data_IF_084482309511
#
_entry.id   IF_084482309511
#
_cell.length_a   1.000
_cell.length_b   1.000
_cell.length_c   1.000
_cell.angle_alpha   90.00
_cell.angle_beta   90.00
_cell.angle_gamma   90.00
#
_symmetry.space_group_name_H-M   'P 1'
#
loop_
_entity.id
_entity.type
_entity.pdbx_description
1 polymer ?
#
# COMPACT_ATOMS: atom_id res chain seq x y z
N UNK A 1 25.24 -199.50 88.49
CA UNK A 1 24.69 -199.00 87.66
C UNK A 1 23.67 -198.06 87.91
N UNK A 2 23.56 -197.35 88.82
CA UNK A 2 23.12 -196.36 89.33
C UNK A 2 23.69 -194.89 89.33
N UNK A 3 24.61 -194.51 88.55
CA UNK A 3 25.18 -193.50 88.87
C UNK A 3 25.73 -192.37 87.47
N UNK A 4 25.58 -193.06 86.35
CA UNK A 4 25.73 -192.77 85.24
C UNK A 4 24.23 -191.96 84.76
N UNK A 5 23.33 -192.63 84.86
CA UNK A 5 21.93 -191.95 84.77
C UNK A 5 21.88 -190.98 85.43
N UNK A 6 22.31 -190.50 87.12
CA UNK A 6 22.27 -189.28 87.40
C UNK A 6 23.47 -188.58 86.67
N UNK A 7 24.49 -188.47 86.46
CA UNK A 7 25.26 -187.92 85.60
C UNK A 7 24.85 -187.04 84.32
N UNK A 8 24.09 -188.04 83.45
CA UNK A 8 23.58 -187.29 82.20
C UNK A 8 22.25 -186.48 82.15
N UNK A 9 21.39 -187.19 83.78
CA UNK A 9 20.48 -186.34 83.81
C UNK A 9 21.02 -184.41 84.48
N UNK A 10 21.66 -184.64 85.27
CA UNK A 10 23.03 -183.43 85.30
C UNK A 10 22.94 -182.76 84.76
N UNK A 11 23.93 -183.45 83.63
CA UNK A 11 24.01 -182.42 82.46
C UNK A 11 22.98 -181.85 81.44
N UNK A 12 21.64 -182.69 81.60
CA UNK A 12 20.72 -182.21 81.22
C UNK A 12 19.91 -181.02 81.45
N UNK A 13 20.28 -180.82 82.73
CA UNK A 13 19.63 -180.07 83.94
C UNK A 13 20.49 -178.48 83.50
N UNK A 14 21.89 -178.94 83.62
CA UNK A 14 22.86 -177.52 82.81
C UNK A 14 22.47 -177.43 81.56
N UNK A 15 22.30 -178.30 80.77
CA UNK A 15 22.17 -177.99 79.32
C UNK A 15 20.70 -177.02 79.01
N UNK A 16 19.83 -177.72 80.05
CA UNK A 16 18.26 -176.92 79.39
C UNK A 16 18.30 -175.48 80.36
N UNK A 17 19.33 -175.16 81.51
CA UNK A 17 19.36 -174.05 82.31
C UNK A 17 20.22 -172.93 81.48
N UNK A 18 21.38 -173.85 80.85
CA UNK A 18 22.05 -172.80 80.07
C UNK A 18 21.41 -172.43 78.69
N UNK A 19 20.26 -173.33 78.08
CA UNK A 19 19.65 -173.25 76.95
C UNK A 19 18.68 -171.87 77.67
N UNK A 20 18.16 -172.49 78.81
CA UNK A 20 17.32 -170.89 79.43
C UNK A 20 17.79 -169.67 79.23
N UNK A 21 19.06 -169.85 79.51
CA UNK A 21 19.72 -168.71 79.79
C UNK A 21 20.10 -167.77 77.98
N UNK A 22 20.66 -168.90 77.54
CA UNK A 22 20.42 -168.09 76.37
C UNK A 22 19.01 -167.09 75.48
N UNK A 23 17.71 -168.33 76.33
CA UNK A 23 16.50 -167.70 75.47
C UNK A 23 16.71 -166.06 76.42
N UNK A 24 16.89 -165.81 77.67
CA UNK A 24 16.87 -164.67 78.32
C UNK A 24 17.33 -163.82 77.59
N UNK A 25 19.23 -164.35 77.06
CA UNK A 25 19.79 -163.07 76.69
C UNK A 25 19.52 -162.94 74.75
N UNK A 26 18.83 -163.69 74.59
CA UNK A 26 18.10 -163.56 73.09
C UNK A 26 16.53 -162.76 73.15
N UNK A 27 15.97 -162.71 74.36
CA UNK A 27 14.79 -162.31 74.33
C UNK A 27 15.05 -160.66 75.07
N UNK A 28 16.35 -160.31 75.63
CA UNK A 28 16.97 -158.76 75.93
C UNK A 28 17.21 -158.23 74.79
N UNK A 29 18.42 -158.94 73.57
CA UNK A 29 18.85 -158.67 72.74
C UNK A 29 17.89 -158.08 71.47
N UNK A 30 16.53 -158.78 71.66
CA UNK A 30 15.34 -158.51 70.96
C UNK A 30 14.91 -157.75 71.11
N UNK A 31 14.76 -156.98 72.59
CA UNK A 31 14.04 -155.89 73.08
C UNK A 31 14.94 -154.69 72.67
N UNK A 32 16.57 -154.94 73.19
CA UNK A 32 16.90 -153.44 72.32
C UNK A 32 17.01 -153.91 70.92
N UNK A 33 16.81 -154.82 70.13
CA UNK A 33 16.88 -154.03 68.89
C UNK A 33 15.06 -153.29 68.26
N UNK A 34 14.34 -153.90 69.09
CA UNK A 34 12.83 -153.12 69.34
C UNK A 34 12.81 -151.57 69.58
N UNK A 35 13.83 -151.80 70.37
CA UNK A 35 13.75 -150.15 71.13
C UNK A 35 14.73 -149.36 69.80
N UNK A 36 15.79 -150.14 69.74
CA UNK A 36 16.68 -149.35 68.48
C UNK A 36 15.82 -148.71 67.15
N UNK A 37 14.77 -149.98 66.75
CA UNK A 37 13.91 -149.68 65.80
C UNK A 37 13.01 -148.57 66.07
N UNK A 38 12.30 -149.04 67.20
CA UNK A 38 11.61 -147.43 67.64
C UNK A 38 12.31 -146.30 66.95
N UNK A 39 13.13 -146.16 67.64
CA UNK A 39 14.30 -144.72 67.93
C UNK A 39 14.79 -144.61 66.51
N UNK A 40 14.79 -145.68 65.45
CA UNK A 40 15.36 -145.22 64.24
C UNK A 40 13.97 -144.51 63.32
N UNK A 41 12.50 -145.43 63.46
CA UNK A 41 11.51 -144.71 63.18
C UNK A 41 10.99 -143.46 63.35
N UNK A 42 11.45 -142.85 64.70
CA UNK A 42 11.29 -141.85 65.43
C UNK A 42 12.40 -140.66 64.73
N UNK A 43 13.45 -141.37 64.48
CA UNK A 43 14.36 -140.01 64.03
C UNK A 43 14.00 -140.45 62.67
N UNK A 44 13.48 -140.85 61.82
CA UNK A 44 13.02 -140.81 60.40
C UNK A 44 11.98 -139.68 60.02
N UNK A 45 10.99 -139.71 60.89
CA UNK A 45 9.65 -139.00 61.44
C UNK A 45 10.38 -137.34 61.57
N UNK A 46 11.59 -137.35 62.39
CA UNK A 46 11.62 -135.95 62.33
C UNK A 46 12.66 -135.54 61.10
N UNK A 47 13.40 -136.44 60.76
CA UNK A 47 13.97 -136.14 59.39
C UNK A 47 12.99 -135.67 58.32
N UNK A 48 11.45 -136.36 58.15
CA UNK A 48 10.87 -136.00 57.76
C UNK A 48 9.76 -134.80 58.04
N UNK A 49 9.56 -134.28 58.99
CA UNK A 49 9.14 -133.27 59.01
C UNK A 49 10.27 -131.86 58.80
N UNK A 50 11.26 -132.25 59.58
CA UNK A 50 12.70 -131.26 58.97
C UNK A 50 12.27 -131.03 57.58
N UNK A 51 12.59 -132.05 56.87
CA UNK A 51 12.56 -132.27 55.55
C UNK A 51 11.00 -131.17 55.01
N UNK A 52 9.95 -131.23 55.15
CA UNK A 52 9.03 -131.14 55.28
C UNK A 52 9.00 -129.10 55.38
N UNK A 53 9.86 -128.80 56.61
CA UNK A 53 9.81 -127.48 57.16
C UNK A 53 11.21 -126.92 55.80
N UNK A 54 11.85 -127.06 55.73
CA UNK A 54 12.56 -127.15 54.68
C UNK A 54 12.14 -126.95 53.36
N UNK A 55 11.12 -127.44 52.73
CA UNK A 55 10.49 -127.37 52.01
C UNK A 55 9.84 -126.08 51.74
N UNK A 56 9.09 -125.92 52.81
CA UNK A 56 8.09 -124.66 53.05
C UNK A 56 8.63 -123.77 53.18
N UNK A 57 10.23 -123.50 54.04
CA UNK A 57 10.68 -122.06 53.85
C UNK A 57 11.66 -121.94 52.73
N UNK A 58 12.00 -123.38 51.57
CA UNK A 58 12.25 -123.20 49.91
C UNK A 58 10.98 -122.05 49.19
N UNK A 59 10.06 -122.53 49.07
CA UNK A 59 8.92 -121.72 48.60
C UNK A 59 8.59 -120.64 49.13
N UNK A 60 8.70 -120.40 50.16
CA UNK A 60 8.61 -118.90 50.94
C UNK A 60 9.88 -117.88 50.38
N UNK A 61 11.18 -118.66 50.50
CA UNK A 61 11.96 -117.55 49.98
C UNK A 61 11.56 -117.50 48.41
N UNK A 62 11.54 -118.70 47.68
CA UNK A 62 11.12 -118.26 46.12
C UNK A 62 10.08 -117.43 45.86
N UNK A 63 9.61 -117.26 46.52
CA UNK A 63 8.22 -115.90 46.49
C UNK A 63 8.74 -114.91 46.82
N UNK A 64 9.16 -114.69 47.56
CA UNK A 64 10.12 -113.22 48.11
C UNK A 64 10.80 -112.99 46.92
N UNK A 65 11.61 -113.77 46.35
CA UNK A 65 12.52 -113.42 45.23
C UNK A 65 11.54 -113.25 43.98
N UNK A 66 10.72 -113.58 44.38
CA UNK A 66 9.72 -112.93 43.00
C UNK A 66 8.61 -111.82 42.96
N UNK A 67 8.63 -111.59 44.15
CA UNK A 67 7.94 -110.05 44.97
C UNK A 67 9.17 -109.27 44.55
N UNK A 68 10.79 -109.46 45.25
CA UNK A 68 11.47 -108.45 44.91
C UNK A 68 12.01 -108.13 43.47
N UNK A 69 12.50 -109.34 42.97
CA UNK A 69 12.14 -109.34 41.39
C UNK A 69 11.70 -108.10 40.57
N UNK A 70 9.96 -108.52 40.78
CA UNK A 70 9.02 -107.54 40.40
C UNK A 70 8.98 -106.44 41.08
N UNK A 71 9.44 -105.92 42.01
CA UNK A 71 9.79 -104.57 42.73
C UNK A 71 10.94 -103.71 42.51
N UNK A 72 12.00 -104.15 42.40
CA UNK A 72 13.27 -104.06 41.45
C UNK A 72 12.89 -103.49 40.07
N UNK A 73 11.81 -104.36 39.07
CA UNK A 73 11.55 -103.98 37.57
C UNK A 73 10.64 -102.77 37.64
N UNK A 74 9.49 -102.09 38.72
CA UNK A 74 9.01 -101.00 39.11
C UNK A 74 10.05 -100.14 39.09
N UNK A 75 11.06 -100.15 40.27
CA UNK A 75 12.38 -99.07 40.34
C UNK A 75 13.02 -98.95 39.48
N UNK A 76 12.99 -99.97 38.72
CA UNK A 76 14.04 -99.52 37.52
C UNK A 76 13.26 -98.91 36.52
N UNK A 77 11.72 -98.86 36.19
CA UNK A 77 10.59 -98.29 35.54
C UNK A 77 10.72 -96.45 35.64
N UNK A 78 10.65 -96.17 37.34
CA UNK A 78 10.40 -95.40 37.87
C UNK A 78 12.04 -94.40 37.79
N UNK A 79 13.15 -94.52 38.16
CA UNK A 79 14.19 -94.24 37.36
C UNK A 79 14.45 -94.25 36.42
N UNK A 80 13.74 -94.68 35.42
CA UNK A 80 13.88 -94.80 34.06
C UNK A 80 12.85 -93.30 33.39
N UNK A 81 11.72 -93.14 34.37
CA UNK A 81 11.01 -92.46 33.95
C UNK A 81 11.48 -90.94 34.69
N UNK A 82 12.02 -90.92 35.74
CA UNK A 82 12.64 -90.11 36.09
C UNK A 82 13.56 -89.37 35.65
N UNK A 83 14.58 -89.89 35.05
CA UNK A 83 15.85 -89.63 33.99
C UNK A 83 15.20 -89.12 32.45
N UNK A 84 14.17 -89.73 32.10
CA UNK A 84 13.34 -88.95 30.96
C UNK A 84 13.27 -87.46 31.82
N UNK A 85 12.16 -87.26 32.48
CA UNK A 85 11.98 -86.63 32.89
C UNK A 85 12.92 -85.27 33.67
N UNK A 86 14.23 -85.27 33.97
CA UNK A 86 15.39 -84.66 34.20
C UNK A 86 15.74 -83.89 32.79
N UNK A 87 16.07 -84.97 31.75
CA UNK A 87 16.04 -84.82 30.82
C UNK A 87 14.92 -83.80 30.02
N UNK A 88 14.01 -83.60 29.54
CA UNK A 88 13.03 -82.87 29.62
C UNK A 88 12.45 -81.57 30.20
N UNK A 89 13.55 -81.84 31.28
CA UNK A 89 13.40 -79.75 31.97
C UNK A 89 14.60 -79.75 31.54
N UNK A 90 15.70 -80.32 31.22
CA UNK A 90 17.18 -79.46 30.91
C UNK A 90 17.15 -79.51 29.96
N UNK A 91 16.20 -80.02 28.91
CA UNK A 91 16.03 -79.29 27.38
C UNK A 91 15.14 -78.08 27.30
N UNK A 92 14.19 -77.67 28.43
CA UNK A 92 13.09 -76.32 28.51
C UNK A 92 13.74 -75.27 28.87
N UNK A 93 14.69 -75.73 29.86
CA UNK A 93 15.67 -74.70 30.64
C UNK A 93 16.89 -74.38 29.64
N UNK A 94 17.23 -75.19 28.85
CA UNK A 94 18.10 -74.49 27.62
C UNK A 94 17.53 -73.95 26.68
N UNK A 95 16.26 -74.21 25.97
CA UNK A 95 15.22 -73.63 25.36
C UNK A 95 14.55 -72.42 25.55
N UNK A 96 14.66 -72.02 27.19
CA UNK A 96 13.89 -71.01 27.91
C UNK A 96 15.31 -69.97 28.03
N UNK A 97 16.26 -70.25 27.97
CA UNK A 97 17.96 -69.45 28.48
C UNK A 97 18.35 -68.94 26.58
N UNK A 98 17.99 -69.49 25.84
CA UNK A 98 18.14 -69.25 24.41
C UNK A 98 17.16 -67.88 23.65
N UNK A 99 15.65 -68.11 24.92
CA UNK A 99 14.52 -67.01 24.00
C UNK A 99 15.12 -66.03 25.13
N UNK A 100 15.30 -66.23 25.88
CA UNK A 100 15.54 -65.17 27.21
C UNK A 100 16.98 -64.20 26.68
N UNK A 101 17.79 -64.87 25.70
CA UNK A 101 19.02 -64.16 25.43
C UNK A 101 18.60 -63.65 23.92
N UNK A 102 17.72 -64.20 23.31
CA UNK A 102 17.08 -63.59 21.87
C UNK A 102 16.27 -62.20 22.27
N UNK A 103 15.29 -62.02 23.26
CA UNK A 103 14.68 -61.06 23.76
C UNK A 103 15.39 -59.60 24.44
N UNK A 104 16.72 -60.34 24.70
CA UNK A 104 17.78 -59.39 25.56
C UNK A 104 18.15 -58.58 24.42
N UNK A 105 18.83 -59.21 23.11
CA UNK A 105 19.03 -58.66 21.75
C UNK A 105 17.96 -57.57 21.32
N UNK A 106 17.49 -58.28 20.59
CA UNK A 106 15.69 -57.30 20.80
C UNK A 106 15.47 -56.29 21.15
N UNK A 107 15.67 -56.21 22.91
CA UNK A 107 15.26 -55.04 23.67
C UNK A 107 16.35 -54.41 23.24
N UNK A 108 17.78 -54.72 22.95
CA UNK A 108 19.08 -53.70 22.53
C UNK A 108 18.85 -52.84 21.20
N UNK A 109 18.40 -53.80 20.35
CA UNK A 109 18.08 -53.13 18.98
C UNK A 109 17.25 -51.99 18.74
N UNK A 110 15.61 -52.59 19.50
CA UNK A 110 14.36 -51.34 19.93
C UNK A 110 14.96 -50.11 21.03
N UNK A 111 16.07 -49.93 21.55
CA UNK A 111 16.28 -49.31 22.52
C UNK A 111 17.58 -48.26 21.53
N UNK A 112 18.18 -48.83 20.63
CA UNK A 112 19.27 -48.31 19.22
C UNK A 112 18.21 -47.47 18.98
N UNK A 113 17.21 -48.05 17.93
CA UNK A 113 17.14 -47.42 17.20
C UNK A 113 15.53 -46.44 17.60
N UNK A 114 15.29 -46.68 18.89
CA UNK A 114 14.82 -45.40 19.76
C UNK A 114 15.76 -43.97 19.99
N UNK A 115 17.30 -44.65 19.97
CA UNK A 115 17.86 -43.35 20.64
C UNK A 115 18.01 -42.65 18.68
N UNK A 116 17.91 -43.11 17.80
CA UNK A 116 18.01 -42.62 16.23
C UNK A 116 16.93 -42.26 16.14
N UNK A 117 16.16 -42.46 16.28
CA UNK A 117 14.33 -41.79 16.06
C UNK A 117 14.01 -40.37 16.86
N UNK A 118 14.90 -39.94 18.17
CA UNK A 118 14.76 -39.47 19.00
C UNK A 118 16.30 -37.96 18.45
N UNK A 119 17.14 -38.67 17.50
CA UNK A 119 17.97 -37.67 17.02
C UNK A 119 17.59 -37.22 15.53
N UNK A 120 16.90 -38.02 14.93
CA UNK A 120 16.18 -37.75 13.76
C UNK A 120 15.25 -36.86 14.42
N UNK A 121 14.13 -36.93 14.97
CA UNK A 121 12.96 -36.07 15.37
C UNK A 121 13.28 -34.72 15.77
N UNK A 122 15.09 -34.61 16.74
CA UNK A 122 15.33 -33.48 17.21
C UNK A 122 16.05 -32.78 15.93
N UNK A 123 16.47 -33.22 14.82
CA UNK A 123 17.14 -32.66 13.65
C UNK A 123 15.76 -31.89 13.14
N UNK A 124 14.63 -32.79 12.43
CA UNK A 124 13.56 -32.35 11.83
C UNK A 124 13.20 -30.93 12.96
N UNK A 125 13.61 -30.92 14.32
CA UNK A 125 12.17 -29.64 15.23
C UNK A 125 13.20 -28.69 14.93
N UNK A 126 14.57 -29.00 14.68
CA UNK A 126 15.65 -28.13 13.99
C UNK A 126 15.76 -27.23 12.85
N UNK A 127 15.37 -27.88 12.28
CA UNK A 127 15.34 -27.22 10.39
C UNK A 127 13.60 -26.75 10.42
N UNK A 128 12.86 -27.29 11.13
CA UNK A 128 11.39 -26.45 10.86
C UNK A 128 11.27 -24.96 12.16
N UNK A 129 12.31 -24.83 13.00
CA UNK A 129 13.30 -23.54 13.75
C UNK A 129 13.93 -22.61 12.89
N UNK A 130 14.86 -23.26 12.14
CA UNK A 130 15.79 -22.73 11.08
C UNK A 130 14.45 -21.64 9.96
N UNK A 131 13.76 -22.41 9.25
CA UNK A 131 12.43 -22.35 8.15
C UNK A 131 11.92 -21.14 8.84
N UNK A 132 11.25 -21.26 10.02
CA UNK A 132 10.71 -20.75 10.61
C UNK A 132 11.20 -19.27 10.83
N UNK A 133 12.53 -18.77 10.83
CA UNK A 133 13.48 -17.76 11.34
C UNK A 133 13.24 -17.22 9.39
N UNK A 134 13.27 -18.15 8.17
CA UNK A 134 13.77 -17.36 7.24
C UNK A 134 12.39 -16.87 6.84
N UNK A 135 11.54 -17.45 7.17
CA UNK A 135 9.99 -17.35 7.02
C UNK A 135 9.85 -15.42 7.46
N UNK A 136 9.94 -15.36 8.67
CA UNK A 136 10.16 -14.18 9.10
C UNK A 136 11.05 -13.08 8.68
N UNK A 137 12.14 -13.69 8.43
CA UNK A 137 13.09 -12.39 7.86
C UNK A 137 12.40 -11.97 6.24
N UNK A 138 11.96 -13.23 5.57
CA UNK A 138 11.08 -12.83 4.16
C UNK A 138 9.84 -11.79 4.37
N UNK A 139 9.27 -11.99 5.17
CA UNK A 139 8.31 -11.16 5.93
C UNK A 139 8.83 -9.68 5.90
N UNK A 140 9.71 -9.67 6.90
CA UNK A 140 10.47 -8.52 7.05
C UNK A 140 10.88 -7.68 5.69
N UNK A 141 11.54 -8.34 5.12
CA UNK A 141 11.84 -7.56 4.00
C UNK A 141 11.23 -7.51 2.33
N UNK A 142 9.89 -8.20 2.62
CA UNK A 142 8.33 -7.76 2.17
C UNK A 142 8.13 -6.26 2.16
N UNK A 143 7.87 -6.44 3.58
CA UNK A 143 7.74 -5.00 4.25
C UNK A 143 8.11 -3.84 3.86
N UNK A 144 9.38 -4.38 4.02
CA UNK A 144 10.68 -2.96 3.90
C UNK A 144 10.87 -2.70 2.03
N UNK A 145 10.54 -3.68 1.04
CA UNK A 145 10.29 -3.08 -0.50
C UNK A 145 9.23 -2.79 -0.25
N UNK A 146 8.17 -3.05 0.19
CA UNK A 146 6.75 -2.22 0.37
C UNK A 146 6.82 -0.19 0.43
N UNK A 147 7.01 -0.58 1.63
CA UNK A 147 7.57 0.72 2.32
C UNK A 147 8.31 1.49 1.23
N UNK A 148 9.30 0.91 1.04
CA UNK A 148 10.25 1.93 -0.10
C UNK A 148 9.44 2.08 -1.62
N UNK A 149 8.86 1.15 -1.87
CA UNK A 149 7.57 1.26 -3.30
C UNK A 149 7.03 2.87 -2.92
N UNK A 150 6.40 2.54 -1.76
CA UNK A 150 5.32 3.56 -1.51
C UNK A 150 6.16 4.94 -1.64
N UNK A 151 7.26 4.64 -0.85
CA UNK A 151 8.27 6.45 -0.83
C UNK A 151 8.81 7.07 -2.39
N UNK A 152 9.12 5.89 -3.09
CA UNK A 152 9.39 6.25 -4.46
C UNK A 152 8.51 6.71 -5.15
N UNK A 153 7.06 5.77 -4.94
CA UNK A 153 5.71 6.63 -5.69
C UNK A 153 5.68 8.25 -5.46
N UNK A 154 5.02 8.21 -4.12
CA UNK A 154 5.29 9.43 -3.78
C UNK A 154 6.53 10.19 -4.39
N UNK A 155 7.65 10.53 -4.18
CA UNK A 155 8.57 11.14 -5.14
C UNK A 155 8.92 11.55 -6.73
N UNK A 156 7.96 10.37 -7.05
CA UNK A 156 7.62 10.64 -8.32
C UNK A 156 6.63 11.25 -8.35
N UNK A 157 5.17 11.66 -8.06
CA UNK A 157 4.25 11.90 -8.15
C UNK A 157 4.98 13.45 -7.25
N UNK A 158 5.58 13.46 -6.51
CA UNK A 158 5.78 14.91 -6.15
C UNK A 158 6.66 15.59 -6.98
N UNK A 159 7.62 15.15 -8.06
CA UNK A 159 8.64 15.63 -9.12
C UNK A 159 7.93 15.91 -10.36
N UNK A 160 6.73 14.68 -10.25
CA UNK A 160 5.75 15.12 -11.78
C UNK A 160 5.06 16.33 -10.84
N UNK A 161 4.31 17.04 -10.08
CA UNK A 161 3.84 17.80 -10.16
C UNK A 161 4.73 19.17 -9.59
N UNK A 162 6.36 19.41 -9.36
CA UNK A 162 6.61 20.09 -9.63
C UNK A 162 7.35 20.24 -10.92
N UNK A 163 7.38 19.41 -11.54
CA UNK A 163 7.51 19.56 -13.26
C UNK A 163 6.35 20.40 -14.26
N UNK A 164 5.44 20.03 -13.94
CA UNK A 164 4.17 20.47 -14.01
C UNK A 164 4.01 22.10 -13.75
N UNK A 165 4.44 22.42 -12.92
CA UNK A 165 4.28 23.53 -11.84
C UNK A 165 5.58 24.47 -12.57
N UNK A 166 6.54 24.33 -12.59
CA UNK A 166 7.91 24.76 -13.96
C UNK A 166 7.31 25.04 -14.72
N UNK A 167 6.77 24.33 -15.33
CA UNK A 167 6.42 24.03 -17.01
C UNK A 167 5.35 25.08 -17.33
N UNK A 168 4.53 25.44 -16.61
CA UNK A 168 3.55 26.47 -16.63
C UNK A 168 4.20 27.97 -16.00
N UNK A 169 4.36 27.60 -14.76
CA UNK A 169 5.77 29.54 -14.94
C UNK A 169 6.37 29.45 -16.29
N UNK A 170 7.22 29.04 -16.92
CA UNK A 170 8.13 28.91 -17.74
C UNK A 170 7.11 29.43 -19.14
N UNK A 171 6.24 29.09 -19.17
CA UNK A 171 5.05 29.18 -20.06
C UNK A 171 4.47 30.76 -19.89
N UNK A 172 4.04 31.12 -18.91
CA UNK A 172 3.34 32.35 -18.38
C UNK A 172 4.69 33.60 -18.53
N UNK A 173 5.77 32.93 -17.99
CA UNK A 173 6.76 33.88 -18.57
C UNK A 173 7.14 34.25 -19.73
N UNK A 174 7.48 33.22 -20.87
CA UNK A 174 7.27 33.31 -22.37
C UNK A 174 6.68 34.21 -22.39
N UNK A 175 4.70 33.93 -22.18
CA UNK A 175 3.76 34.91 -22.91
C UNK A 175 4.01 36.69 -22.35
N UNK A 176 4.33 36.75 -20.99
CA UNK A 176 4.26 37.50 -20.39
C UNK A 176 5.65 38.38 -21.60
N UNK A 177 6.41 37.95 -21.70
CA UNK A 177 7.96 38.52 -22.46
C UNK A 177 7.50 38.69 -23.80
N UNK A 178 6.97 37.75 -24.67
CA UNK A 178 6.08 38.30 -25.74
C UNK A 178 5.33 39.04 -25.79
N UNK A 179 4.56 39.07 -24.98
CA UNK A 179 3.61 40.29 -24.90
C UNK A 179 4.18 41.59 -24.58
N UNK A 180 5.39 41.69 -23.70
CA UNK A 180 5.81 42.76 -23.42
C UNK A 180 7.11 43.40 -24.46
N UNK A 181 7.80 42.21 -25.45
CA UNK A 181 8.26 42.54 -26.66
C UNK A 181 7.71 43.55 -27.74
N UNK A 182 6.37 42.75 -27.88
CA UNK A 182 5.32 43.49 -28.48
C UNK A 182 5.13 44.91 -28.43
N UNK A 183 4.40 45.18 -27.45
CA UNK A 183 3.84 46.53 -26.44
C UNK A 183 5.67 47.60 -27.07
N UNK A 184 6.83 47.05 -26.62
CA UNK A 184 7.68 47.73 -27.10
C UNK A 184 8.05 47.85 -28.54
N UNK A 185 8.16 46.96 -29.52
CA UNK A 185 7.84 46.99 -30.84
C UNK A 185 6.84 48.37 -31.16
N UNK A 186 5.31 48.25 -30.69
CA UNK A 186 4.23 48.60 -31.02
C UNK A 186 4.65 50.47 -31.06
N UNK A 187 5.22 50.71 -29.69
CA UNK A 187 6.03 51.95 -29.24
C UNK A 187 7.04 53.11 -29.86
N UNK A 188 7.69 52.15 -30.19
CA UNK A 188 8.90 52.30 -31.04
C UNK A 188 8.37 52.15 -32.27
N UNK A 189 7.58 52.09 -33.22
CA UNK A 189 6.73 52.20 -34.23
C UNK A 189 6.10 53.39 -34.30
N UNK A 190 5.21 53.48 -33.22
CA UNK A 190 4.62 55.09 -33.13
C UNK A 190 5.80 56.03 -32.99
N UNK A 191 6.50 56.11 -32.02
CA UNK A 191 7.97 57.15 -32.11
C UNK A 191 8.25 57.45 -33.24
N UNK A 192 8.77 56.25 -33.89
CA UNK A 192 9.31 56.46 -35.54
C UNK A 192 8.20 56.95 -36.28
N UNK A 193 7.41 56.63 -36.17
CA UNK A 193 6.11 57.36 -37.40
C UNK A 193 6.05 59.16 -36.56
N UNK A 194 5.66 59.56 -35.40
CA UNK A 194 5.80 60.56 -35.13
C UNK A 194 6.93 61.82 -35.39
N UNK A 195 8.17 60.81 -35.72
CA UNK A 195 9.57 61.42 -35.81
C UNK A 195 9.55 61.78 -37.59
N UNK A 196 9.07 60.91 -38.14
CA UNK A 196 8.49 60.98 -39.79
C UNK A 196 7.60 62.05 -39.43
N UNK A 197 6.04 61.98 -39.20
CA UNK A 197 5.43 63.26 -39.18
C UNK A 197 6.08 64.20 -39.31
N UNK A 198 6.64 64.72 -38.17
CA UNK A 198 7.57 65.71 -37.25
C UNK A 198 8.79 66.40 -38.59
N UNK A 199 9.16 64.71 -39.17
CA UNK A 199 10.00 65.76 -40.30
C UNK A 199 9.30 66.20 -41.75
N UNK A 200 8.69 65.44 -42.06
CA UNK A 200 8.06 65.38 -43.36
C UNK A 200 6.54 65.91 -43.98
N UNK A 201 5.71 66.06 -42.16
CA UNK A 201 4.57 66.83 -42.06
C UNK A 201 3.52 65.80 -42.16
N UNK A 202 2.70 65.95 -41.98
CA UNK A 202 1.33 65.30 -41.57
C UNK A 202 0.54 64.34 -43.13
N UNK A 203 0.54 65.11 -43.88
CA UNK A 203 0.18 64.65 -44.88
C UNK A 203 0.54 63.48 -46.11
N UNK A 204 2.10 63.91 -46.19
CA UNK A 204 3.03 62.33 -46.69
C UNK A 204 2.40 61.19 -46.16
N UNK A 205 2.96 61.36 -44.61
CA UNK A 205 2.39 60.29 -43.94
C UNK A 205 1.38 59.32 -44.16
N UNK A 206 0.06 60.43 -44.07
CA UNK A 206 -1.45 60.25 -44.35
C UNK A 206 -1.37 59.48 -45.46
N UNK A 207 -1.20 60.06 -46.29
CA UNK A 207 -1.13 59.22 -48.29
C UNK A 207 -0.10 57.82 -48.58
N UNK A 208 0.41 57.35 -47.34
CA UNK A 208 1.29 56.33 -47.80
C UNK A 208 0.52 54.82 -47.58
N UNK A 209 0.05 54.62 -48.37
CA UNK A 209 -0.75 53.46 -49.07
C UNK A 209 -0.01 51.80 -47.93
N UNK A 210 1.28 51.87 -47.46
CA UNK A 210 2.21 51.00 -47.19
C UNK A 210 1.79 51.15 -45.30
N UNK A 211 1.40 51.94 -45.03
CA UNK A 211 1.01 51.74 -43.59
C UNK A 211 -0.10 51.80 -43.23
N UNK A 212 -0.16 50.76 -42.37
CA UNK A 212 -1.58 50.09 -42.05
C UNK A 212 -2.31 51.40 -41.42
N UNK A 213 -3.86 51.19 -41.69
CA UNK A 213 -4.60 52.38 -41.19
C UNK A 213 -4.70 53.23 -39.79
N UNK A 214 -4.57 51.58 -38.48
CA UNK A 214 -4.56 51.94 -37.64
C UNK A 214 -3.22 52.76 -36.72
N UNK A 215 -2.16 52.55 -37.64
CA UNK A 215 -0.89 53.36 -37.50
C UNK A 215 -1.62 55.04 -37.84
N UNK A 216 -1.77 54.90 -38.94
CA UNK A 216 -2.04 56.24 -39.58
C UNK A 216 -3.54 57.11 -38.78
N UNK A 217 -4.09 55.98 -38.07
CA UNK A 217 -5.00 56.80 -37.09
C UNK A 217 -4.88 57.30 -35.45
N UNK A 218 -3.66 56.65 -35.10
CA UNK A 218 -3.31 57.44 -33.66
C UNK A 218 -2.14 58.38 -34.48
N UNK A 219 -1.77 58.30 -35.10
CA UNK A 219 -0.82 59.93 -35.54
C UNK A 219 -1.53 60.79 -36.17
N UNK A 220 -3.39 60.72 -36.80
CA UNK A 220 -3.89 61.66 -36.65
C UNK A 220 -4.63 62.51 -35.08
N UNK A 221 -4.72 61.58 -34.11
CA UNK A 221 -5.30 61.99 -33.00
C UNK A 221 -4.06 62.50 -32.00
N UNK A 222 -2.79 62.23 -32.44
CA UNK A 222 -1.45 63.02 -31.83
C UNK A 222 -1.99 64.17 -32.31
N UNK A 223 -1.65 64.07 -33.55
CA UNK A 223 -2.10 65.77 -34.19
C UNK A 223 -2.74 66.55 -33.44
N UNK A 224 -4.45 66.10 -33.22
CA UNK A 224 -5.18 66.47 -32.58
C UNK A 224 -4.88 67.05 -31.17
N UNK A 225 -4.33 66.35 -30.64
CA UNK A 225 -3.80 66.91 -29.02
C UNK A 225 -3.18 67.34 -29.16
N UNK A 226 -1.60 67.78 -30.46
CA UNK A 226 -1.04 68.77 -30.23
C UNK A 226 -0.91 69.90 -30.63
N UNK A 227 -2.64 70.32 -30.62
CA UNK A 227 -3.40 71.36 -31.60
C UNK A 227 -3.43 71.54 -33.07
N UNK A 228 -2.81 70.29 -33.65
CA UNK A 228 -3.12 70.54 -35.05
C UNK A 228 -4.15 70.33 -35.59
N UNK A 229 -5.89 70.34 -34.97
CA UNK A 229 -7.03 70.26 -35.60
C UNK A 229 -7.35 70.08 -37.02
N UNK A 230 -6.62 72.22 -37.26
CA UNK A 230 -6.81 72.20 -38.73
C UNK A 230 -5.94 71.67 -40.03
N UNK A 231 -5.24 70.68 -39.60
CA UNK A 231 -4.13 69.85 -40.50
C UNK A 231 -4.99 68.65 -40.30
N UNK A 232 -5.57 68.17 -39.71
CA UNK A 232 -6.32 67.22 -39.69
C UNK A 232 -7.95 67.29 -40.19
N UNK A 233 -8.22 68.15 -39.82
CA UNK A 233 -9.48 68.79 -40.65
C UNK A 233 -9.40 69.03 -42.06
N UNK A 234 -8.45 69.61 -42.57
CA UNK A 234 -7.71 69.69 -43.68
C UNK A 234 -7.79 68.28 -44.68
N UNK A 235 -6.98 67.77 -43.41
CA UNK A 235 -6.81 65.98 -44.55
C UNK A 235 -7.93 65.15 -44.41
N UNK A 236 -8.83 65.04 -43.31
CA UNK A 236 -9.90 64.25 -43.35
C UNK A 236 -10.92 65.18 -44.32
N UNK A 237 -11.12 66.26 -44.80
CA UNK A 237 -11.76 66.87 -45.68
C UNK A 237 -11.26 66.32 -47.16
N UNK A 238 -9.54 65.97 -47.70
CA UNK A 238 -9.25 65.53 -48.47
C UNK A 238 -9.70 63.85 -48.85
N UNK A 239 -9.22 63.17 -48.02
CA UNK A 239 -9.80 61.88 -47.95
C UNK A 239 -11.32 61.36 -47.91
N UNK A 240 -11.88 62.24 -47.63
CA UNK A 240 -13.69 61.77 -47.82
C UNK A 240 -14.09 61.46 -49.18
N UNK A 241 -13.32 62.04 -49.97
CA UNK A 241 -13.91 61.42 -51.28
C UNK A 241 -13.36 59.87 -51.72
N UNK A 242 -12.49 59.35 -50.94
CA UNK A 242 -12.70 58.10 -51.31
C UNK A 242 -13.72 56.69 -50.55
N UNK A 243 -14.38 56.11 -51.07
CA UNK A 243 -15.32 55.55 -50.39
C UNK A 243 -14.97 54.66 -49.22
N UNK A 244 -13.32 54.27 -49.41
CA UNK A 244 -13.05 52.85 -48.17
C UNK A 244 -12.59 54.15 -46.82
N UNK A 245 -12.48 54.92 -46.84
CA UNK A 245 -12.60 56.47 -45.73
C UNK A 245 -13.55 57.33 -45.35
N UNK A 246 -14.72 57.35 -46.45
CA UNK A 246 -16.20 57.98 -46.51
C UNK A 246 -16.69 57.95 -44.98
N UNK A 247 -16.78 57.14 -44.00
CA UNK A 247 -17.37 56.81 -42.71
C UNK A 247 -16.17 57.31 -41.82
N UNK A 248 -14.74 56.69 -41.79
CA UNK A 248 -13.89 57.37 -40.81
C UNK A 248 -13.80 59.39 -41.01
N UNK A 249 -13.65 59.95 -42.29
CA UNK A 249 -13.54 60.87 -42.31
C UNK A 249 -14.58 61.56 -42.04
N UNK A 250 -16.05 61.51 -42.22
CA UNK A 250 -17.51 61.99 -42.26
C UNK A 250 -17.24 62.26 -40.86
N UNK A 251 -17.12 61.16 -39.43
CA UNK A 251 -17.17 61.34 -38.12
C UNK A 251 -16.29 61.88 -37.49
N UNK A 252 -14.80 61.53 -38.19
CA UNK A 252 -13.86 63.12 -37.55
C UNK A 252 -14.01 64.33 -38.13
N UNK A 253 -14.57 64.45 -38.65
CA UNK A 253 -14.99 65.83 -39.55
C UNK A 253 -16.58 66.81 -38.47
N UNK A 254 -17.26 65.26 -37.97
CA UNK A 254 -17.99 65.66 -36.77
C UNK A 254 -17.30 65.50 -35.94
N UNK A 255 -17.24 64.94 -35.21
CA UNK A 255 -16.15 65.11 -33.88
C UNK A 255 -14.95 66.49 -33.86
N UNK A 256 -14.37 66.59 -35.18
CA UNK A 256 -13.68 68.07 -34.78
C UNK A 256 -14.71 69.37 -35.06
N UNK A 257 -15.79 69.29 -35.45
CA UNK A 257 -16.35 70.08 -35.66
C UNK A 257 -17.45 70.03 -34.57
N UNK A 258 -17.96 69.51 -34.11
CA UNK A 258 -18.43 69.42 -32.46
C UNK A 258 -17.35 69.94 -31.24
N UNK A 259 -15.88 69.61 -31.41
CA UNK A 259 -15.34 70.09 -31.06
C UNK A 259 -15.26 71.72 -30.99
N UNK A 260 -14.76 71.98 -32.18
CA UNK A 260 -14.80 73.59 -32.69
C UNK A 260 -16.13 74.07 -32.59
N UNK A 261 -17.48 74.12 -32.57
CA UNK A 261 -18.56 74.74 -32.19
C UNK A 261 -19.22 74.55 -31.33
N UNK A 262 -18.99 73.62 -30.61
CA UNK A 262 -19.62 73.83 -28.86
C UNK A 262 -18.86 74.47 -27.69
N UNK A 263 -18.23 75.17 -28.20
CA UNK A 263 -17.31 75.59 -27.62
C UNK A 263 -17.14 75.39 -26.11
N UNK A 264 -16.80 73.66 -26.09
CA UNK A 264 -16.46 72.70 -25.46
C UNK A 264 -14.75 72.37 -24.73
N UNK A 265 -14.31 72.87 -26.01
CA UNK A 265 -12.19 73.23 -25.99
C UNK A 265 -12.00 74.32 -24.93
N UNK A 266 -13.02 75.60 -25.25
CA UNK A 266 -13.04 76.73 -24.61
C UNK A 266 -13.06 76.93 -23.37
N UNK A 267 -14.93 76.34 -22.72
CA UNK A 267 -15.00 76.58 -21.59
C UNK A 267 -14.58 75.32 -20.33
N UNK A 268 -14.05 74.28 -21.08
CA UNK A 268 -13.15 73.62 -20.66
C UNK A 268 -11.84 74.26 -20.19
N UNK A 269 -11.58 74.94 -20.41
CA UNK A 269 -9.74 75.64 -20.21
C UNK A 269 -8.80 75.12 -21.02
N UNK A 270 -9.37 74.48 -22.07
CA UNK A 270 -8.03 73.64 -22.93
C UNK A 270 -7.21 74.49 -23.95
N UNK A 271 -5.91 74.71 -24.05
CA UNK A 271 -5.34 75.46 -24.57
C UNK A 271 -4.18 74.19 -25.79
N UNK A 272 -3.97 74.55 -26.55
CA UNK A 272 -2.63 73.26 -27.14
C UNK A 272 -1.23 73.53 -26.65
N UNK A 273 -0.99 73.08 -26.44
CA UNK A 273 0.07 72.58 -25.21
C UNK A 273 1.42 71.78 -26.42
N UNK A 274 2.36 71.77 -27.51
CA UNK A 274 3.15 70.78 -27.94
C UNK A 274 4.01 70.48 -26.83
N UNK A 275 3.92 70.64 -25.95
CA UNK A 275 5.42 70.33 -24.79
C UNK A 275 4.36 69.82 -23.37
N UNK A 276 2.94 69.40 -23.70
CA UNK A 276 2.15 68.62 -23.20
C UNK A 276 2.24 67.05 -23.26
N UNK A 277 2.93 66.63 -22.82
CA UNK A 277 3.18 64.90 -22.52
C UNK A 277 1.37 64.01 -22.25
N UNK A 278 1.22 63.61 -23.34
CA UNK A 278 -0.52 62.72 -22.13
C UNK A 278 0.16 61.94 -21.10
N UNK A 279 -0.53 61.81 -20.06
CA UNK A 279 -0.58 61.26 -19.05
C UNK A 279 0.71 60.00 -18.81
N UNK A 280 1.42 60.32 -18.24
CA UNK A 280 2.53 59.02 -17.73
C UNK A 280 2.15 57.52 -18.35
N UNK A 281 2.76 56.74 -19.15
CA UNK A 281 2.58 55.59 -19.48
C UNK A 281 3.05 54.73 -18.24
N UNK A 282 2.30 55.07 -17.50
CA UNK A 282 2.56 53.47 -16.43
C UNK A 282 1.29 52.63 -16.75
N UNK A 283 1.29 51.34 -17.59
CA UNK A 283 0.22 50.40 -18.35
C UNK A 283 0.18 49.57 -16.97
N UNK A 284 -1.06 49.07 -16.35
CA UNK A 284 -2.38 49.59 -16.85
C UNK A 284 -3.27 50.62 -16.14
N UNK A 285 -2.61 51.35 -15.28
CA UNK A 285 -3.23 52.59 -14.46
C UNK A 285 -2.51 53.72 -14.71
N UNK A 286 -3.62 54.96 -15.43
CA UNK A 286 -3.32 56.08 -15.60
C UNK A 286 -3.77 57.23 -14.84
N UNK A 287 -2.58 58.05 -14.24
CA UNK A 287 -3.10 58.97 -13.44
C UNK A 287 -3.22 60.36 -13.87
N UNK A 288 -4.20 61.27 -13.33
CA UNK A 288 -3.68 62.67 -13.48
C UNK A 288 -2.22 63.46 -12.53
N UNK A 289 -1.91 64.51 -13.24
CA UNK A 289 -1.10 65.15 -11.62
C UNK A 289 -1.78 65.43 -10.83
N UNK A 290 -1.26 65.30 -9.58
CA UNK A 290 -1.39 66.00 -8.07
C UNK A 290 -2.19 67.11 -8.26
N UNK A 291 -3.71 66.95 -7.57
CA UNK A 291 -4.85 67.94 -7.12
C UNK A 291 -4.74 68.14 -5.74
N UNK A 292 -4.96 69.31 -5.31
CA UNK A 292 -5.27 70.00 -4.02
C UNK A 292 -6.32 69.29 -2.80
N UNK A 293 -7.51 68.76 -3.56
CA UNK A 293 -8.75 68.31 -3.22
C UNK A 293 -9.07 66.33 -3.36
N UNK A 294 -9.40 66.30 -2.10
CA UNK A 294 -10.04 64.92 -1.77
C UNK A 294 -10.72 64.19 -2.59
N UNK A 295 -11.03 64.98 -3.75
CA UNK A 295 -11.50 64.12 -4.73
C UNK A 295 -10.89 63.27 -5.90
N UNK A 296 -11.87 61.90 -5.92
CA UNK A 296 -11.11 61.14 -6.98
C UNK A 296 -11.42 59.74 -7.94
N UNK A 297 -11.76 60.53 -9.47
CA UNK A 297 -12.70 60.19 -10.13
C UNK A 297 -12.46 58.39 -11.03
N UNK A 298 -12.68 57.60 -10.65
CA UNK A 298 -12.37 56.43 -11.01
C UNK A 298 -12.92 56.62 -12.81
N UNK A 299 -12.39 56.52 -13.69
CA UNK A 299 -12.97 56.25 -14.98
C UNK A 299 -12.88 55.01 -15.69
N UNK A 300 -13.78 54.42 -15.79
CA UNK A 300 -13.14 52.79 -16.02
C UNK A 300 -14.14 52.92 -18.15
N UNK A 301 -12.82 52.17 -18.71
CA UNK A 301 -12.90 52.47 -19.89
C UNK A 301 -13.75 51.47 -20.47
N UNK A 302 -14.69 51.86 -21.77
CA UNK A 302 -15.52 50.82 -22.33
C UNK A 302 -14.32 49.65 -23.38
N UNK A 303 -14.50 48.62 -23.92
CA UNK A 303 -14.23 48.02 -24.89
C UNK A 303 -13.43 49.17 -25.68
N UNK A 304 -12.00 48.47 -25.93
CA UNK A 304 -10.90 49.11 -26.68
C UNK A 304 -10.06 50.44 -26.27
N UNK A 305 -10.23 50.31 -24.83
CA UNK A 305 -9.68 50.85 -23.17
C UNK A 305 -9.81 52.65 -24.17
N UNK A 306 -11.31 52.99 -24.36
CA UNK A 306 -11.17 54.15 -25.05
C UNK A 306 -12.51 54.65 -24.38
N UNK A 307 -13.30 55.98 -23.92
CA UNK A 307 -14.57 56.12 -24.54
C UNK A 307 -14.73 56.79 -25.68
N UNK A 308 -16.03 57.26 -25.90
CA UNK A 308 -15.63 57.91 -27.04
C UNK A 308 -15.07 58.71 -27.89
N UNK A 309 -14.03 58.84 -27.10
CA UNK A 309 -12.68 59.48 -27.58
C UNK A 309 -12.00 58.67 -26.82
N UNK A 310 -10.20 58.77 -26.97
CA UNK A 310 -9.20 58.31 -26.39
C UNK A 310 -8.98 59.23 -25.28
N UNK A 311 -8.28 58.84 -24.02
CA UNK A 311 -8.11 59.02 -22.76
C UNK A 311 -7.08 60.31 -22.67
N UNK A 312 -6.45 60.24 -23.81
CA UNK A 312 -5.24 61.19 -23.86
C UNK A 312 -6.51 62.83 -24.18
N UNK A 313 -7.29 62.47 -25.47
CA UNK A 313 -8.27 63.44 -25.36
C UNK A 313 -9.48 64.08 -24.42
N UNK A 314 -9.70 62.73 -23.67
CA UNK A 314 -10.65 63.06 -22.57
C UNK A 314 -10.53 63.69 -21.37
N UNK A 315 -8.66 63.73 -21.07
CA UNK A 315 -8.44 63.92 -19.82
C UNK A 315 -8.60 65.35 -19.68
N UNK A 316 -8.12 66.13 -20.64
CA UNK A 316 -8.55 67.56 -20.58
C UNK A 316 -10.11 68.42 -20.32
N UNK A 317 -11.05 67.24 -20.63
CA UNK A 317 -12.22 67.37 -20.22
C UNK A 317 -12.91 67.01 -18.50
N UNK A 318 -11.50 66.53 -18.19
CA UNK A 318 -11.57 66.00 -16.38
C UNK A 318 -11.03 66.82 -15.27
N UNK A 319 -9.89 67.65 -16.52
CA UNK A 319 -8.87 67.98 -15.64
C UNK A 319 -9.66 69.39 -14.73
N UNK A 320 -10.75 70.16 -15.33
CA UNK A 320 -10.52 71.60 -14.92
C UNK A 320 -11.89 71.27 -13.58
N UNK A 321 -12.12 69.98 -13.10
CA UNK A 321 -13.19 69.93 -11.96
C UNK A 321 -12.26 69.81 -10.56
N UNK A 322 -10.56 69.55 -10.86
CA UNK A 322 -9.76 69.41 -9.53
C UNK A 322 -9.90 68.08 -9.28
N UNK A 323 -10.42 67.15 -9.55
CA UNK A 323 -10.31 65.79 -8.87
C UNK A 323 -8.76 65.26 -9.43
N UNK A 324 -8.60 64.25 -9.14
CA UNK A 324 -7.50 63.11 -9.25
C UNK A 324 -8.19 61.65 -9.89
N UNK A 325 -7.91 61.78 -11.66
CA UNK A 325 -8.77 60.80 -12.54
C UNK A 325 -7.11 59.73 -12.26
N UNK A 326 -8.04 58.29 -12.21
CA UNK A 326 -7.66 57.08 -12.71
C UNK A 326 -8.41 56.22 -13.52
N UNK A 327 -7.87 56.38 -14.46
CA UNK A 327 -8.53 55.53 -15.71
C UNK A 327 -7.65 54.03 -15.53
N UNK A 328 -8.91 53.00 -15.63
CA UNK A 328 -8.76 52.08 -15.58
C UNK A 328 -9.22 50.56 -16.61
N UNK A 329 -8.20 50.42 -16.94
CA UNK A 329 -8.76 49.66 -18.09
C UNK A 329 -8.56 48.16 -17.98
N UNK A 330 -9.70 47.27 -18.38
CA UNK A 330 -10.09 45.63 -18.37
C UNK A 330 -8.82 45.05 -19.33
N UNK A 331 -7.81 44.69 -18.81
CA UNK A 331 -7.05 43.99 -19.87
C UNK A 331 -7.01 42.60 -19.87
N UNK A 332 -8.01 41.57 -19.12
CA UNK A 332 -8.44 40.70 -18.73
C UNK A 332 -9.72 40.02 -19.76
N UNK A 333 -10.24 41.28 -20.34
CA UNK A 333 -11.77 41.22 -21.25
C UNK A 333 -13.09 40.52 -20.53
N UNK A 334 -12.51 40.62 -19.36
CA UNK A 334 -13.73 39.81 -17.80
C UNK A 334 -15.14 40.34 -17.88
N UNK A 335 -14.92 42.21 -18.38
CA UNK A 335 -15.53 43.16 -17.93
C UNK A 335 -15.89 43.47 -16.44
N UNK A 336 -14.14 43.75 -16.24
CA UNK A 336 -14.07 43.88 -14.89
C UNK A 336 -14.84 42.94 -13.95
N UNK A 337 -15.12 41.59 -14.37
CA UNK A 337 -16.04 40.68 -13.06
C UNK A 337 -14.57 39.77 -12.61
N UNK A 338 -13.69 40.35 -13.00
CA UNK A 338 -12.61 39.04 -12.40
C UNK A 338 -11.42 40.01 -11.24
N UNK A 339 -11.82 41.11 -11.47
CA UNK A 339 -11.19 42.65 -10.82
C UNK A 339 -10.74 43.45 -12.14
N UNK A 340 -9.57 43.90 -11.57
CA UNK A 340 -9.13 44.86 -12.12
C UNK A 340 -7.30 44.64 -12.01
N UNK A 341 -6.48 43.71 -12.98
CA UNK A 341 -5.59 42.82 -12.55
C UNK A 341 -4.47 43.61 -12.16
N UNK A 342 -4.17 44.97 -12.66
CA UNK A 342 -3.00 45.95 -12.39
C UNK A 342 -3.21 46.60 -10.62
N UNK A 343 -4.59 46.27 -10.21
CA UNK A 343 -4.75 46.71 -8.56
C UNK A 343 -4.28 45.72 -7.91
N UNK A 344 -5.29 44.58 -7.51
CA UNK A 344 -5.29 43.20 -7.45
C UNK A 344 -5.40 42.23 -8.04
N UNK A 345 -4.73 40.69 -7.79
CA UNK A 345 -5.79 39.33 -8.27
C UNK A 345 -6.71 39.28 -8.06
N UNK A 346 -7.93 39.16 -8.68
CA UNK A 346 -9.37 38.99 -8.37
C UNK A 346 -10.29 40.49 -7.96
N UNK A 347 -11.41 40.70 -8.08
CA UNK A 347 -12.31 41.28 -7.98
C UNK A 347 -12.52 41.89 -6.32
N UNK A 348 -11.74 41.42 -5.19
CA UNK A 348 -11.93 41.59 -4.04
C UNK A 348 -10.87 42.22 -3.83
N UNK A 349 -9.70 41.47 -4.05
CA UNK A 349 -8.57 42.26 -4.35
C UNK A 349 -8.17 44.06 -4.90
N UNK A 350 -8.88 43.83 -5.65
CA UNK A 350 -8.90 44.90 -6.87
C UNK A 350 -9.36 46.14 -6.29
N UNK A 351 -10.68 45.77 -5.77
CA UNK A 351 -11.62 46.47 -4.55
C UNK A 351 -10.62 47.06 -3.22
N UNK A 352 -10.21 46.84 -2.98
CA UNK A 352 -9.38 46.66 -1.85
C UNK A 352 -7.80 47.87 -2.28
N UNK A 353 -7.08 47.13 -3.21
CA UNK A 353 -6.17 48.45 -3.80
C UNK A 353 -6.89 49.46 -4.22
N UNK A 354 -7.76 49.54 -4.66
CA UNK A 354 -8.46 50.91 -5.63
C UNK A 354 -8.62 51.67 -4.31
N UNK A 355 -9.25 51.24 -3.00
CA UNK A 355 -9.49 52.21 -2.00
C UNK A 355 -8.22 52.43 -1.13
N UNK A 356 -7.25 51.69 -1.38
CA UNK A 356 -6.09 51.93 -1.36
C UNK A 356 -5.06 53.12 -1.47
N UNK A 357 -5.49 52.98 -3.18
CA UNK A 357 -5.37 53.93 -3.81
C UNK A 357 -6.13 55.57 -4.11
N UNK A 358 -7.43 55.69 -3.90
CA UNK A 358 -7.92 56.65 -3.57
C UNK A 358 -7.83 56.87 -2.39
N UNK A 359 -7.50 56.33 -0.82
CA UNK A 359 -7.45 56.59 0.33
C UNK A 359 -5.81 57.70 0.11
N UNK A 360 -4.72 56.93 -0.57
CA UNK A 360 -3.55 57.78 -0.69
C UNK A 360 -3.41 58.92 -1.56
N UNK A 361 -4.20 58.76 -2.36
CA UNK A 361 -4.46 60.56 -3.47
C UNK A 361 -5.06 61.39 -2.84
N UNK A 362 -6.17 60.95 -2.20
CA UNK A 362 -6.96 62.42 -1.53
C UNK A 362 -6.04 62.44 -0.08
N UNK A 363 -4.85 62.06 0.12
CA UNK A 363 -4.24 61.87 1.47
C UNK A 363 -5.16 61.75 3.20
N UNK A 364 -6.13 60.47 2.64
CA UNK A 364 -7.24 60.27 3.58
C UNK A 364 -8.50 60.14 3.08
N UNK A 365 -9.71 60.39 3.70
CA UNK A 365 -10.91 60.30 3.21
C UNK A 365 -10.98 60.95 1.34
N UNK A 366 -11.56 59.68 0.99
CA UNK A 366 -11.53 60.11 -0.57
C UNK A 366 -13.21 60.29 -0.63
N UNK A 367 -13.38 61.50 -1.45
CA UNK A 367 -14.66 61.76 -2.39
C UNK A 367 -14.71 60.98 -3.65
N UNK A 368 -14.98 59.53 -4.01
CA UNK A 368 -15.16 59.12 -4.92
C UNK A 368 -16.16 59.00 -5.71
N UNK A 369 -15.91 58.95 -7.43
CA UNK A 369 -16.64 59.51 -8.21
C UNK A 369 -16.17 58.26 -9.04
N UNK A 370 -17.40 57.51 -9.79
CA UNK A 370 -16.98 56.55 -10.79
C UNK A 370 -17.86 57.32 -11.75
N UNK A 371 -16.97 57.03 -13.31
CA UNK A 371 -17.33 57.35 -14.78
C UNK A 371 -17.38 56.59 -15.40
N UNK A 372 -18.07 55.82 -16.46
CA UNK A 372 -17.63 54.84 -17.07
C UNK A 372 -18.96 54.84 -18.40
N UNK A 373 -18.68 53.73 -19.65
CA UNK A 373 -19.20 54.24 -21.05
C UNK A 373 -19.70 52.36 -21.42
N UNK A 374 -20.93 52.08 -21.63
CA UNK A 374 -20.46 51.02 -22.53
C UNK A 374 -20.37 49.29 -21.57
N UNK A 375 -19.39 48.93 -21.64
CA UNK A 375 -18.96 47.75 -20.95
C UNK A 375 -18.13 48.62 -19.32
N UNK A 376 -17.40 49.41 -19.65
CA UNK A 376 -17.17 50.34 -18.54
C UNK A 376 -18.32 51.15 -17.83
N UNK A 377 -19.37 51.41 -18.19
CA UNK A 377 -20.62 51.82 -17.70
C UNK A 377 -21.10 51.09 -16.27
N UNK A 378 -21.22 49.52 -16.53
CA UNK A 378 -21.15 48.61 -16.06
C UNK A 378 -20.54 48.21 -14.62
N UNK A 379 -19.10 48.70 -14.81
CA UNK A 379 -18.13 48.58 -14.06
C UNK A 379 -18.24 49.83 -13.39
N UNK A 380 -18.15 50.95 -13.54
CA UNK A 380 -18.57 52.35 -12.80
C UNK A 380 -19.80 52.05 -11.62
N UNK A 381 -20.45 51.29 -11.73
CA UNK A 381 -22.26 50.90 -11.50
C UNK A 381 -21.76 50.27 -10.07
N UNK A 382 -21.55 48.74 -10.66
CA UNK A 382 -20.69 48.20 -9.88
C UNK A 382 -19.75 48.40 -8.78
N UNK A 383 -18.45 48.78 -8.96
CA UNK A 383 -17.55 49.50 -8.08
C UNK A 383 -17.81 50.37 -7.40
N UNK A 384 -18.53 51.24 -8.13
CA UNK A 384 -19.01 52.41 -7.65
C UNK A 384 -20.28 52.32 -6.35
N UNK A 385 -20.64 51.26 -6.41
CA UNK A 385 -21.76 51.01 -5.57
C UNK A 385 -20.22 50.01 -4.03
N UNK A 386 -19.74 49.05 -4.50
CA UNK A 386 -18.67 48.72 -3.84
C UNK A 386 -18.04 49.28 -2.77
N UNK A 387 -17.69 50.45 -3.63
CA UNK A 387 -16.62 51.39 -3.18
C UNK A 387 -17.23 52.72 -2.32
N UNK A 388 -18.45 52.78 -2.25
CA UNK A 388 -19.14 53.99 -1.90
C UNK A 388 -18.79 55.49 -2.12
N UNK A 389 -19.15 55.24 -4.02
CA UNK A 389 -19.03 56.38 -4.62
C UNK A 389 -19.52 56.86 -4.20
N UNK A 390 -19.58 58.47 -4.07
CA UNK A 390 -20.41 59.63 -4.09
C UNK A 390 -21.82 59.93 -5.08
N UNK A 391 -20.94 59.19 -6.41
CA UNK A 391 -21.95 59.39 -7.22
C UNK A 391 -21.43 58.91 -8.65
N UNK A 392 -22.45 57.38 -9.31
CA UNK A 392 -22.00 57.36 -10.12
C UNK A 392 -22.47 57.60 -11.54
N UNK A 393 -21.62 58.44 -12.79
CA UNK A 393 -21.94 58.64 -14.24
C UNK A 393 -22.10 57.02 -15.17
N UNK A 394 -23.09 56.67 -15.49
CA UNK A 394 -22.53 55.94 -16.37
C UNK A 394 -23.21 56.27 -17.57
N UNK A 395 -22.92 56.20 -18.62
CA UNK A 395 -23.33 56.28 -20.58
C UNK A 395 -23.13 55.05 -21.09
N UNK A 396 -24.60 54.94 -21.19
CA UNK A 396 -24.76 53.85 -22.32
C UNK A 396 -24.33 52.49 -21.46
N UNK A 397 -24.51 52.36 -20.34
CA UNK A 397 -23.97 51.22 -19.77
C UNK A 397 -24.60 49.75 -19.92
N UNK A 398 -23.90 48.81 -19.89
CA UNK A 398 -24.67 47.40 -19.92
C UNK A 398 -24.83 47.12 -18.46
N UNK A 399 -25.97 47.17 -18.04
CA UNK A 399 -26.58 46.75 -17.12
C UNK A 399 -27.23 45.20 -16.66
N UNK A 400 -27.34 44.23 -17.59
CA UNK A 400 -27.44 42.97 -17.48
C UNK A 400 -26.41 42.36 -18.01
N UNK A 401 -26.16 41.04 -17.52
CA UNK A 401 -24.93 40.01 -17.84
C UNK A 401 -25.57 38.46 -17.48
N UNK A 402 -26.79 38.42 -17.59
CA UNK A 402 -27.41 37.17 -17.44
C UNK A 402 -27.42 36.24 -19.01
N UNK A 403 -26.72 35.04 -18.67
CA UNK A 403 -26.79 34.10 -19.91
C UNK A 403 -27.49 33.90 -21.23
N UNK A 404 -26.82 33.62 -22.02
CA UNK A 404 -27.57 33.41 -23.66
C UNK A 404 -26.98 35.15 -24.01
N UNK A 405 -27.69 36.31 -23.73
CA UNK A 405 -26.98 37.35 -23.99
C UNK A 405 -25.75 38.18 -23.51
N UNK A 406 -25.53 37.59 -22.30
CA UNK A 406 -24.30 37.68 -22.04
C UNK A 406 -22.93 37.30 -22.44
N UNK A 407 -22.95 36.06 -23.02
CA UNK A 407 -21.87 35.53 -23.65
C UNK A 407 -22.11 35.60 -25.08
N UNK A 408 -23.16 36.12 -25.68
CA UNK A 408 -23.64 36.24 -27.20
C UNK A 408 -23.08 37.67 -27.44
N UNK A 409 -23.13 38.68 -26.37
CA UNK A 409 -22.53 39.99 -26.23
C UNK A 409 -21.04 40.10 -25.81
N UNK A 410 -20.69 39.38 -25.25
CA UNK A 410 -19.17 39.47 -24.66
C UNK A 410 -18.33 39.13 -25.92
N UNK A 411 -18.50 37.75 -26.34
CA UNK A 411 -18.25 37.24 -27.67
C UNK A 411 -18.37 37.76 -28.65
N UNK A 412 -19.34 38.70 -28.93
CA UNK A 412 -19.94 39.65 -29.86
C UNK A 412 -19.35 40.62 -29.79
N UNK A 413 -19.15 41.12 -28.38
CA UNK A 413 -17.98 42.36 -28.04
C UNK A 413 -16.67 42.00 -28.56
N UNK A 414 -16.10 40.90 -28.39
CA UNK A 414 -15.21 40.39 -28.46
C UNK A 414 -14.65 40.43 -29.88
N UNK A 415 -15.20 39.66 -30.62
CA UNK A 415 -16.04 39.38 -32.19
C UNK A 415 -16.08 40.84 -33.21
N UNK A 416 -16.84 41.81 -32.08
CA UNK A 416 -16.77 43.07 -32.74
C UNK A 416 -15.79 43.99 -32.19
N UNK A 417 -14.90 43.78 -31.00
CA UNK A 417 -13.86 44.23 -30.95
C UNK A 417 -12.65 43.90 -31.49
N UNK A 418 -12.55 42.38 -32.20
CA UNK A 418 -11.94 42.12 -33.17
C UNK A 418 -12.20 42.77 -34.85
N UNK A 419 -13.71 42.84 -34.80
CA UNK A 419 -14.39 42.96 -36.49
C UNK A 419 -14.49 44.75 -36.24
N UNK A 420 -14.85 45.77 -34.84
CA UNK A 420 -14.69 46.62 -34.50
C UNK A 420 -12.97 47.44 -34.05
N UNK A 421 -12.01 46.44 -34.20
CA UNK A 421 -10.67 46.59 -34.19
C UNK A 421 -11.02 47.01 -35.87
N UNK A 422 -11.27 46.32 -36.18
CA UNK A 422 -11.38 46.43 -37.90
C UNK A 422 -12.53 47.55 -38.43
N UNK A 423 -13.16 47.56 -37.61
CA UNK A 423 -14.41 48.57 -37.95
C UNK A 423 -14.43 49.90 -37.12
N UNK A 424 -12.92 50.34 -36.41
CA UNK A 424 -12.89 51.32 -35.38
C UNK A 424 -12.49 52.94 -36.75
N UNK A 425 -13.83 52.37 -37.56
CA UNK A 425 -14.38 54.05 -37.90
C UNK A 425 -15.00 53.26 -39.05
N UNK A 426 -16.40 52.69 -39.12
CA UNK A 426 -17.27 53.73 -39.76
C UNK A 426 -18.31 54.37 -39.06
N UNK A 427 -17.38 55.13 -38.27
CA UNK A 427 -17.61 56.62 -37.70
C UNK A 427 -16.41 57.24 -38.26
#
# INVERSE_FOLDING_TARGET
MNTEVRNRLGDFAELRDAVAAERTVLAAERATVADQRADFLALNTEVRNRLGDFAELRDTVAAERTALAAERATLADQRAGFSALSGEVRNQLCDLATARADLAAERSELAAERTVLKGERASVSASHAELRGELENVAALRGAIAAERSGLVAEREALEAGHAAALARVTAEKDYLAAKLEDTRGRLVFERDALIVGRDGLAPFLTDASIERERRLAICERAILEGRIDEVVAILKSVRHYPEHLGVASSGLSMCRHLLKSGLLQDVGWSPDPSRSGPPVRQPIRFSPRCARRKVLLAFLGVGHRFWMQIAALHPFLTPHSAHVLYLCDTTWSSYMLGVDSVGSGYQAALAGLRDICRTLAEGEAEIFCYGTSMGGFAALRYGLDLDARKVLAIDAVTTLTGEVGELRVQDERVLSERLGDLALDL
#
